data_IF_396647723201
#
_entry.id   IF_396647723201
#
_cell.length_a   1.000
_cell.length_b   1.000
_cell.length_c   1.000
_cell.angle_alpha   90.00
_cell.angle_beta   90.00
_cell.angle_gamma   90.00
#
_symmetry.space_group_name_H-M   'P 1'
#
loop_
_entity.id
_entity.type
_entity.pdbx_description
1 polymer ?
#
# COMPACT_ATOMS: atom_id res chain seq x y z
N UNK A 1 -18.55 53.31 -24.08
CA UNK A 1 -18.67 52.53 -23.33
C UNK A 1 -18.37 51.00 -23.34
N UNK A 2 -17.24 50.76 -22.80
CA UNK A 2 -16.55 48.97 -23.29
C UNK A 2 -17.26 47.96 -22.70
N UNK A 3 -17.79 47.44 -23.42
CA UNK A 3 -18.17 45.87 -22.66
C UNK A 3 -17.26 44.68 -23.66
N UNK A 4 -16.12 44.04 -22.81
CA UNK A 4 -16.04 43.18 -23.34
C UNK A 4 -16.03 41.66 -22.54
N UNK A 5 -16.49 40.76 -23.15
CA UNK A 5 -17.39 39.68 -22.79
C UNK A 5 -16.25 38.71 -22.78
N UNK A 6 -15.05 38.70 -21.25
CA UNK A 6 -14.19 37.67 -21.52
C UNK A 6 -15.09 36.65 -21.26
N UNK A 7 -15.22 35.27 -22.47
CA UNK A 7 -15.45 33.84 -22.69
C UNK A 7 -14.39 33.59 -22.20
N UNK A 8 -14.67 32.76 -20.65
CA UNK A 8 -13.30 31.95 -20.20
C UNK A 8 -13.78 30.72 -20.83
N UNK A 9 -13.44 30.05 -22.11
CA UNK A 9 -13.79 28.53 -22.63
C UNK A 9 -13.02 27.70 -21.45
N UNK A 10 -14.30 27.54 -20.87
CA UNK A 10 -14.47 25.80 -20.26
C UNK A 10 -13.36 24.97 -20.91
N UNK A 11 -12.17 24.75 -20.72
CA UNK A 11 -11.21 23.54 -21.55
C UNK A 11 -11.65 21.90 -20.87
N UNK A 12 -12.86 21.47 -21.28
CA UNK A 12 -12.82 20.38 -20.93
C UNK A 12 -11.56 19.74 -21.56
N UNK A 13 -11.28 18.90 -20.59
CA UNK A 13 -9.90 17.56 -21.07
C UNK A 13 -10.30 16.47 -21.83
N UNK A 14 -9.63 16.46 -22.90
CA UNK A 14 -10.13 15.40 -23.83
C UNK A 14 -9.69 13.85 -22.97
N UNK A 15 -10.30 13.17 -22.77
CA UNK A 15 -10.29 12.32 -21.95
C UNK A 15 -9.50 11.51 -22.53
N UNK A 16 -9.31 11.39 -23.92
CA UNK A 16 -8.18 10.37 -24.67
C UNK A 16 -6.46 11.11 -24.28
N UNK A 17 -6.64 12.33 -24.10
CA UNK A 17 -5.25 12.84 -23.74
C UNK A 17 -4.89 12.03 -22.58
N UNK A 18 -5.55 12.53 -21.46
CA UNK A 18 -5.27 12.45 -19.95
C UNK A 18 -4.65 11.11 -19.89
N UNK A 19 -5.61 9.81 -20.27
CA UNK A 19 -5.48 8.20 -20.16
C UNK A 19 -4.21 8.04 -20.52
N UNK A 20 -4.01 8.47 -22.17
CA UNK A 20 -2.52 8.57 -22.72
C UNK A 20 -1.33 9.28 -21.35
N UNK A 21 -1.36 10.42 -20.75
CA UNK A 21 -0.27 10.92 -20.31
C UNK A 21 -0.30 9.91 -18.98
N UNK A 22 -1.55 9.29 -18.38
CA UNK A 22 -1.70 8.40 -17.79
C UNK A 22 -0.59 6.89 -17.75
N UNK A 23 -1.28 6.75 -18.47
CA UNK A 23 -0.51 5.26 -19.01
C UNK A 23 1.09 5.67 -19.42
N UNK A 24 1.58 6.48 -20.24
CA UNK A 24 2.66 6.81 -20.16
C UNK A 24 3.56 6.85 -18.72
N UNK A 25 2.96 7.57 -18.03
CA UNK A 25 4.13 8.15 -16.78
C UNK A 25 4.17 6.39 -15.87
N UNK A 26 2.58 5.50 -15.58
CA UNK A 26 2.76 4.23 -15.64
C UNK A 26 3.70 3.39 -15.91
N UNK A 27 3.90 3.90 -17.59
CA UNK A 27 5.12 2.73 -18.34
C UNK A 27 6.47 3.54 -17.50
N UNK A 28 6.67 4.89 -17.63
CA UNK A 28 7.83 5.23 -17.09
C UNK A 28 8.66 5.07 -15.89
N UNK A 29 7.26 5.06 -14.63
CA UNK A 29 7.28 4.82 -13.47
C UNK A 29 8.04 3.33 -13.41
N UNK A 30 7.39 2.10 -13.92
CA UNK A 30 7.49 0.95 -14.08
C UNK A 30 9.10 0.79 -14.61
N UNK A 31 9.60 1.11 -15.50
CA UNK A 31 11.08 1.22 -16.23
C UNK A 31 11.65 1.52 -15.36
N UNK A 32 11.76 2.58 -14.90
CA UNK A 32 12.44 3.16 -13.32
C UNK A 32 12.86 1.75 -12.72
N UNK A 33 11.54 0.82 -11.97
CA UNK A 33 11.52 -0.04 -11.56
C UNK A 33 12.38 -1.25 -11.55
N UNK A 34 12.38 -1.79 -13.32
CA UNK A 34 12.87 -2.77 -13.83
C UNK A 34 14.52 -2.21 -14.21
N UNK A 35 14.65 -1.23 -14.18
CA UNK A 35 16.17 -0.80 -13.82
C UNK A 35 16.91 -0.97 -13.17
N UNK A 36 16.28 -0.07 -11.79
CA UNK A 36 16.96 -0.19 -10.22
C UNK A 36 15.86 -1.03 -9.26
N UNK A 37 16.33 -2.06 -9.44
CA UNK A 37 15.50 -3.01 -8.97
C UNK A 37 15.90 -2.81 -7.11
N UNK A 38 16.72 -1.81 -6.52
CA UNK A 38 16.49 -1.47 -4.99
C UNK A 38 15.80 -0.34 -4.60
N UNK A 39 14.97 0.19 -5.76
CA UNK A 39 14.64 1.68 -5.65
C UNK A 39 13.36 0.92 -5.04
N UNK A 40 13.23 2.08 -3.83
CA UNK A 40 12.34 1.84 -2.93
C UNK A 40 11.01 2.70 -3.37
N UNK A 41 9.91 2.22 -3.28
CA UNK A 41 8.60 3.03 -3.72
C UNK A 41 8.15 4.65 -3.36
N UNK A 42 8.32 4.67 -1.80
CA UNK A 42 8.74 5.34 -0.94
C UNK A 42 9.96 6.73 -1.77
N UNK A 43 10.81 6.24 -1.72
CA UNK A 43 11.96 7.19 -1.95
C UNK A 43 11.78 7.54 -3.69
N UNK A 44 10.57 7.13 -4.57
CA UNK A 44 10.70 7.45 -6.04
C UNK A 44 9.37 8.11 -5.95
N UNK A 45 8.73 8.02 -5.17
CA UNK A 45 7.14 8.75 -4.51
C UNK A 45 7.37 10.40 -4.45
N UNK A 46 8.61 10.68 -3.30
CA UNK A 46 9.21 11.61 -2.32
C UNK A 46 10.14 12.52 -3.65
N UNK A 47 11.04 11.57 -4.11
CA UNK A 47 11.72 12.31 -5.34
C UNK A 47 10.77 13.05 -7.13
N UNK A 48 9.44 12.40 -7.13
CA UNK A 48 8.61 13.14 -7.95
C UNK A 48 7.41 13.77 -7.61
N UNK A 49 7.16 14.20 -6.27
CA UNK A 49 6.37 14.68 -5.69
C UNK A 49 4.86 13.74 -5.87
N UNK A 50 4.88 12.19 -6.03
CA UNK A 50 3.63 11.88 -6.08
C UNK A 50 2.96 11.48 -4.90
N UNK A 51 1.57 10.49 -4.81
CA UNK A 51 1.28 9.26 -4.11
C UNK A 51 2.21 8.48 -3.97
N UNK A 52 2.38 7.77 -3.02
CA UNK A 52 3.11 6.08 -3.23
C UNK A 52 2.48 5.00 -3.67
N UNK A 53 1.18 5.20 -3.28
CA UNK A 53 0.15 4.56 -4.50
C UNK A 53 0.20 4.63 -6.14
N UNK A 54 0.30 5.79 -6.68
CA UNK A 54 1.09 5.23 -7.64
C UNK A 54 2.01 4.95 -8.44
N UNK A 55 2.97 4.95 -7.49
CA UNK A 55 4.39 4.54 -7.51
C UNK A 55 4.38 3.16 -7.33
N UNK A 56 3.26 2.45 -6.17
CA UNK A 56 3.07 0.84 -6.21
C UNK A 56 2.26 0.11 -7.12
N UNK A 57 1.28 1.49 -7.94
CA UNK A 57 0.58 0.94 -9.06
C UNK A 57 1.62 0.49 -10.61
N UNK A 58 2.73 1.33 -10.46
CA UNK A 58 3.60 0.93 -11.36
C UNK A 58 4.81 -0.30 -11.04
N UNK A 59 4.20 -0.62 -9.78
CA UNK A 59 5.24 -2.05 -9.53
C UNK A 59 5.42 -3.10 -10.69
N UNK A 60 6.06 -3.94 -11.10
CA UNK A 60 6.35 -5.33 -11.71
C UNK A 60 4.83 -5.75 -11.83
N UNK A 61 4.12 -6.23 -12.29
CA UNK A 61 3.05 -6.85 -12.34
C UNK A 61 2.80 -7.98 -11.38
N UNK A 62 3.75 -8.81 -11.62
CA UNK A 62 4.41 -10.31 -10.78
C UNK A 62 4.90 -10.07 -9.02
N UNK A 63 5.22 -8.25 -9.12
CA UNK A 63 5.44 -8.16 -7.85
C UNK A 63 4.35 -7.08 -6.50
N UNK A 64 3.80 -6.85 -7.44
CA UNK A 64 2.11 -6.10 -6.75
C UNK A 64 0.42 -6.89 -7.27
N UNK A 65 -0.07 -7.37 -6.15
CA UNK A 65 -1.44 -7.51 -5.89
C UNK A 65 -2.04 -6.23 -5.37
N UNK A 66 -3.36 -5.96 -5.95
CA UNK A 66 -4.00 -4.91 -5.17
C UNK A 66 -5.17 -5.76 -4.53
N UNK A 67 -6.15 -5.59 -3.31
CA UNK A 67 -6.86 -6.44 -2.56
C UNK A 67 -7.80 -5.35 -2.69
N UNK A 68 -9.10 -5.57 -3.33
CA UNK A 68 -10.44 -4.66 -2.91
C UNK A 68 -10.35 -4.15 -1.65
N UNK A 69 -11.00 -3.15 -1.33
CA UNK A 69 -11.49 -2.82 -0.06
C UNK A 69 -12.24 -2.99 0.45
N UNK A 70 -13.15 -3.91 0.03
CA UNK A 70 -14.23 -4.71 0.47
C UNK A 70 -13.64 -5.83 1.42
N UNK A 71 -12.65 -6.19 1.21
CA UNK A 71 -12.26 -7.29 2.00
C UNK A 71 -11.06 -6.27 3.70
N UNK A 72 -10.58 -5.52 3.80
CA UNK A 72 -9.96 -4.48 4.67
C UNK A 72 -10.25 -5.37 6.01
N UNK A 73 -11.74 -5.26 6.37
CA UNK A 73 -12.15 -5.96 7.87
C UNK A 73 -11.88 -6.98 7.79
N UNK A 74 -11.97 -8.10 6.41
CA UNK A 74 -11.55 -9.67 6.71
C UNK A 74 -10.12 -9.62 6.69
N UNK A 75 -9.21 -8.44 6.12
CA UNK A 75 -8.05 -8.86 6.48
C UNK A 75 -7.42 -8.30 7.68
N UNK A 76 -7.63 -7.36 7.81
CA UNK A 76 -7.26 -6.73 9.26
C UNK A 76 -7.80 -8.22 10.87
N UNK A 77 -8.73 -8.86 10.54
CA UNK A 77 -9.07 -9.52 11.78
C UNK A 77 -8.39 -10.94 11.37
N UNK A 78 -7.74 -10.81 10.13
CA UNK A 78 -6.60 -11.98 9.90
C UNK A 78 -5.52 -12.07 10.73
N UNK A 79 -4.85 -11.15 10.39
CA UNK A 79 -3.63 -10.53 10.72
C UNK A 79 -3.17 -11.20 11.89
N UNK A 80 -3.86 -10.72 13.27
CA UNK A 80 -3.42 -11.14 14.55
C UNK A 80 -3.32 -12.84 14.78
N UNK A 81 -3.63 -13.39 14.31
CA UNK A 81 -3.55 -14.96 13.50
C UNK A 81 -2.21 -15.45 13.06
N UNK A 82 -1.38 -14.30 12.37
CA UNK A 82 -0.58 -14.91 11.54
C UNK A 82 0.88 -14.83 12.42
N UNK A 83 0.61 -14.57 13.85
CA UNK A 83 1.87 -14.68 14.72
C UNK A 83 2.91 -13.53 14.59
N UNK A 84 3.79 -13.34 14.69
CA UNK A 84 4.86 -12.37 14.71
C UNK A 84 5.11 -11.53 13.26
N UNK A 85 4.91 -10.25 13.64
CA UNK A 85 4.85 -9.59 11.98
C UNK A 85 5.71 -8.31 12.19
N UNK A 86 6.07 -7.62 11.44
CA UNK A 86 6.70 -6.33 11.54
C UNK A 86 5.52 -5.37 11.54
N UNK A 87 4.91 -4.34 12.17
CA UNK A 87 3.89 -2.69 11.73
C UNK A 87 5.08 -1.52 11.79
N UNK A 88 5.23 -1.13 10.34
CA UNK A 88 5.71 -0.29 10.27
C UNK A 88 4.74 0.91 9.73
N UNK A 89 5.03 2.26 10.96
CA UNK A 89 4.82 3.58 10.84
C UNK A 89 5.24 4.43 10.18
N UNK A 90 5.21 5.97 9.50
CA UNK A 90 6.50 6.81 8.96
C UNK A 90 5.56 7.63 8.78
N UNK A 91 6.22 8.83 9.87
CA UNK A 91 6.07 10.23 9.68
C UNK A 91 6.95 10.98 10.00
N UNK A 92 6.74 12.13 8.24
CA UNK A 92 7.88 12.89 7.91
C UNK A 92 9.42 12.40 8.01
N UNK A 93 9.25 11.59 7.62
CA UNK A 93 10.69 10.93 7.30
C UNK A 93 11.33 9.85 8.54
N UNK A 94 10.68 10.28 9.43
CA UNK A 94 10.97 9.16 11.14
C UNK A 94 10.04 7.41 10.47
N UNK A 95 11.02 6.27 10.42
CA UNK A 95 10.05 5.48 10.42
C UNK A 95 10.40 4.84 11.71
N UNK A 96 8.97 4.14 12.15
CA UNK A 96 8.36 3.31 13.37
C UNK A 96 8.39 2.11 13.32
N UNK A 97 9.26 1.07 14.05
CA UNK A 97 8.23 -0.01 13.30
C UNK A 97 8.28 -0.90 15.01
N UNK A 98 7.41 -1.64 15.14
CA UNK A 98 6.77 -2.25 15.81
C UNK A 98 6.93 -4.15 15.89
N UNK A 99 7.53 -4.89 16.34
CA UNK A 99 7.96 -6.30 15.91
C UNK A 99 7.04 -6.71 17.09
N UNK A 100 5.93 -7.40 16.91
CA UNK A 100 4.93 -8.39 17.46
C UNK A 100 3.73 -9.10 16.51
N UNK A 101 2.74 -9.05 17.50
CA UNK A 101 1.62 -9.90 16.75
C UNK A 101 0.67 -8.98 16.87
N UNK A 102 0.37 -8.87 15.49
CA UNK A 102 -0.51 -7.82 15.46
C UNK A 102 -1.45 -7.25 16.08
N UNK A 103 -2.09 -6.63 16.57
CA UNK A 103 -3.07 -5.95 17.43
C UNK A 103 -4.59 -7.00 16.72
N UNK A 104 -5.08 -7.22 17.65
CA UNK A 104 -6.74 -7.35 17.56
C UNK A 104 -7.81 -6.10 17.55
N UNK A 105 -8.52 -5.81 17.01
CA UNK A 105 -9.27 -4.17 16.61
C UNK A 105 -10.71 -4.81 16.61
N UNK A 106 -11.41 -3.61 17.17
CA UNK A 106 -13.31 -3.22 17.23
C UNK A 106 -13.59 -1.85 16.91
N UNK A 107 -14.59 -1.71 16.14
CA UNK A 107 -14.64 -0.25 15.68
C UNK A 107 -15.78 0.19 17.17
N UNK A 108 -15.70 1.45 17.61
CA UNK A 108 -15.94 2.56 18.53
C UNK A 108 -15.51 3.64 17.99
N UNK A 109 -16.26 4.91 18.22
CA UNK A 109 -16.05 6.40 18.22
C UNK A 109 -15.50 6.85 16.82
N UNK A 110 -15.68 5.94 15.80
CA UNK A 110 -15.17 6.46 14.33
C UNK A 110 -14.32 6.11 14.15
N UNK A 111 -13.79 4.92 14.43
CA UNK A 111 -12.25 4.50 14.33
C UNK A 111 -12.38 2.72 14.65
N UNK A 112 -11.11 2.03 13.78
CA UNK A 112 -11.14 1.15 14.55
C UNK A 112 -9.80 0.85 15.57
N UNK A 113 -10.38 -0.01 16.40
CA UNK A 113 -9.42 0.45 17.84
C UNK A 113 -8.49 -0.86 17.90
N UNK A 114 -7.07 -0.78 17.94
CA UNK A 114 -6.11 -1.38 17.76
C UNK A 114 -6.06 -1.96 19.54
N UNK A 115 -6.35 -3.38 19.99
CA UNK A 115 -5.60 -3.27 21.37
C UNK A 115 -4.50 -4.70 21.24
N UNK A 116 -3.76 -4.89 21.91
CA UNK A 116 -2.94 -6.03 22.56
C UNK A 116 -3.07 -6.32 23.56
N UNK A 117 -3.24 -7.74 23.90
CA UNK A 117 -3.56 -8.50 25.17
C UNK A 117 -1.59 -7.84 25.86
N UNK A 118 -1.73 -6.83 26.44
CA UNK A 118 -0.39 -6.99 27.42
C UNK A 118 0.24 -5.60 26.77
N UNK A 119 1.54 -5.79 27.02
CA UNK A 119 1.87 -4.67 26.14
C UNK A 119 2.07 -5.36 24.50
N UNK A 120 2.33 -4.07 23.41
CA UNK A 120 2.16 -3.67 22.35
C UNK A 120 1.67 -3.05 21.35
N UNK A 121 1.19 -3.13 20.19
CA UNK A 121 1.05 -2.00 19.37
C UNK A 121 -0.92 -2.21 19.68
N UNK A 122 -0.55 -0.52 19.99
CA UNK A 122 -2.10 -0.34 20.48
C UNK A 122 -2.53 1.05 19.73
N UNK A 123 -3.65 1.71 19.30
CA UNK A 123 -3.83 2.89 18.10
C UNK A 123 -5.36 2.79 17.81
N UNK A 124 -5.56 3.75 16.80
CA UNK A 124 -6.61 3.91 16.30
C UNK A 124 -6.34 4.28 14.82
N UNK A 125 -7.41 3.45 14.07
CA UNK A 125 -6.92 3.15 12.53
C UNK A 125 -8.44 4.38 11.76
N UNK A 126 -8.07 5.15 11.19
CA UNK A 126 -8.82 5.92 10.76
C UNK A 126 -9.56 4.97 9.46
N UNK A 127 -10.62 4.40 9.05
CA UNK A 127 -10.34 3.47 7.91
C UNK A 127 -11.51 3.57 6.85
N UNK A 128 -11.85 4.78 7.14
CA UNK A 128 -13.14 5.26 5.96
C UNK A 128 -12.93 5.77 4.79
N UNK A 129 -11.61 6.44 5.05
CA UNK A 129 -10.98 6.91 3.94
C UNK A 129 -9.54 6.25 2.82
N UNK A 130 -9.54 4.73 3.12
CA UNK A 130 -8.80 4.46 2.54
C UNK A 130 -8.95 4.13 1.32
N UNK A 131 -8.17 4.52 0.52
CA UNK A 131 -7.70 4.61 -0.94
C UNK A 131 -7.44 3.38 -1.82
N UNK A 132 -6.76 2.25 -1.10
CA UNK A 132 -5.69 1.17 -1.41
C UNK A 132 -5.20 0.15 -0.55
N UNK A 133 -5.47 -1.21 -0.43
CA UNK A 133 -4.35 -1.86 -0.04
C UNK A 133 -3.47 -2.91 -1.40
N UNK A 134 -2.23 -2.78 -0.88
CA UNK A 134 -1.21 -3.39 -1.85
C UNK A 134 -0.68 -4.66 -1.24
N UNK A 135 -0.61 -6.00 -1.58
CA UNK A 135 0.33 -6.93 -1.14
C UNK A 135 1.72 -6.69 -2.09
N UNK A 136 2.58 -7.24 -1.68
CA UNK A 136 4.01 -6.54 -2.38
C UNK A 136 4.83 -7.70 -1.71
N UNK A 137 5.60 -8.06 -3.15
CA UNK A 137 6.46 -9.41 -2.98
C UNK A 137 7.38 -8.33 -3.80
N UNK A 138 8.47 -8.12 -3.08
CA UNK A 138 10.00 -7.21 -3.59
C UNK A 138 11.41 -7.62 -2.74
N UNK A 139 12.41 -8.22 -3.15
CA UNK A 139 13.42 -7.97 -1.91
C UNK A 139 13.75 -6.71 -1.58
N UNK A 140 14.13 -6.68 -0.34
CA UNK A 140 14.54 -5.78 0.30
C UNK A 140 15.91 -5.77 0.76
N UNK A 141 17.38 -5.04 0.08
CA UNK A 141 18.64 -5.16 0.22
C UNK A 141 19.10 -6.86 0.17
N UNK A 142 18.13 -7.19 -0.99
CA UNK A 142 18.65 -8.62 -1.76
C UNK A 142 17.96 -9.68 -0.68
N UNK A 143 17.35 -9.23 0.06
CA UNK A 143 16.56 -10.30 0.66
C UNK A 143 15.03 -10.44 0.75
N UNK A 144 14.50 -11.82 0.00
CA UNK A 144 13.11 -11.80 -0.41
C UNK A 144 11.83 -11.10 1.10
N UNK A 145 11.31 -10.42 0.57
CA UNK A 145 10.36 -9.46 1.53
C UNK A 145 8.98 -9.33 1.29
N UNK A 146 7.88 -9.58 2.03
CA UNK A 146 6.54 -9.44 1.43
C UNK A 146 5.97 -8.39 2.46
N UNK A 147 5.21 -7.44 1.87
CA UNK A 147 4.69 -6.47 3.32
C UNK A 147 3.09 -6.37 2.48
N UNK A 148 2.02 -6.17 3.42
CA UNK A 148 0.92 -5.83 2.92
C UNK A 148 0.45 -3.91 3.83
N UNK A 149 0.48 -3.02 2.48
CA UNK A 149 0.64 -1.64 2.61
C UNK A 149 -0.87 -1.29 2.24
N UNK A 150 -1.21 -0.22 3.38
CA UNK A 150 -2.50 0.46 3.44
C UNK A 150 -2.30 1.87 3.33
N UNK A 151 -2.94 2.52 1.66
CA UNK A 151 -2.89 3.69 1.82
C UNK A 151 -4.52 4.49 2.06
N UNK A 152 -4.21 5.83 2.39
CA UNK A 152 -5.29 6.60 2.95
C UNK A 152 -5.69 7.26 1.60
N UNK A 153 -7.09 8.23 1.80
CA UNK A 153 -7.35 9.04 0.68
C UNK A 153 -6.41 9.83 -0.59
N UNK A 154 -5.05 10.37 -0.29
CA UNK A 154 -4.63 10.86 -0.79
C UNK A 154 -3.48 9.92 -1.22
N UNK A 155 -3.47 8.68 -1.52
CA UNK A 155 -2.67 7.87 -1.80
C UNK A 155 -1.40 7.76 -1.29
N UNK A 156 -1.40 8.08 0.58
CA UNK A 156 -0.33 8.31 1.11
C UNK A 156 -0.05 6.88 2.07
N UNK A 157 0.79 6.55 2.37
CA UNK A 157 1.11 5.29 2.98
C UNK A 157 0.51 5.55 4.66
N UNK A 158 -0.56 5.01 5.34
CA UNK A 158 -0.97 4.71 6.46
C UNK A 158 0.55 4.07 7.08
N UNK A 159 -0.21 2.65 7.33
CA UNK A 159 0.63 2.00 7.72
C UNK A 159 1.37 0.51 6.87
N UNK A 160 2.39 0.00 7.38
CA UNK A 160 2.32 -1.28 6.54
C UNK A 160 2.88 -2.21 7.46
N UNK A 161 2.51 -3.62 7.01
CA UNK A 161 3.06 -4.88 7.95
C UNK A 161 3.63 -5.97 6.85
N UNK A 162 4.94 -5.98 7.32
CA UNK A 162 5.94 -6.72 6.57
C UNK A 162 5.69 -8.26 7.77
N UNK A 163 5.59 -9.29 6.94
CA UNK A 163 6.17 -10.68 7.25
C UNK A 163 7.00 -10.90 8.07
N UNK A 164 6.70 -11.73 9.47
CA UNK A 164 8.11 -11.52 10.69
C UNK A 164 9.22 -12.20 9.79
N UNK A 165 10.18 -12.06 10.87
CA UNK A 165 11.83 -13.19 10.90
C UNK A 165 12.17 -13.78 12.00
N UNK A 166 12.76 -14.83 11.47
CA UNK A 166 12.84 -15.80 12.95
C UNK A 166 14.48 -14.78 13.52
N UNK A 167 15.07 -15.27 14.39
CA UNK A 167 16.45 -14.94 14.62
C UNK A 167 17.80 -14.87 13.70
N UNK A 168 17.43 -16.13 13.32
CA UNK A 168 18.23 -15.75 11.91
C UNK A 168 18.14 -14.97 10.48
N UNK A 169 17.11 -14.50 10.94
CA UNK A 169 16.53 -13.44 9.89
C UNK A 169 15.42 -14.45 8.38
N UNK A 170 15.50 -15.28 8.70
CA UNK A 170 14.30 -16.18 7.86
C UNK A 170 13.22 -15.65 8.01
N UNK A 171 12.23 -15.53 6.92
CA UNK A 171 10.68 -15.83 6.89
C UNK A 171 10.14 -16.25 7.57
N UNK A 172 9.25 -16.85 8.09
CA UNK A 172 8.04 -17.85 8.86
C UNK A 172 7.50 -18.38 7.45
N UNK A 173 7.55 -19.76 7.37
CA UNK A 173 7.13 -20.07 5.97
C UNK A 173 5.43 -19.89 5.92
N UNK A 174 4.95 -20.09 7.04
CA UNK A 174 3.33 -19.98 7.14
C UNK A 174 2.67 -19.01 6.74
N UNK A 175 3.31 -18.02 6.92
CA UNK A 175 3.34 -16.54 7.34
C UNK A 175 3.47 -16.51 5.46
N UNK A 176 4.41 -16.80 4.78
CA UNK A 176 4.65 -17.14 3.70
C UNK A 176 3.51 -17.44 2.48
N UNK A 177 3.09 -18.64 3.15
CA UNK A 177 2.12 -19.30 2.46
C UNK A 177 0.91 -18.83 2.52
N UNK A 178 0.38 -17.61 3.83
CA UNK A 178 -0.79 -17.32 4.19
C UNK A 178 -0.79 -15.96 3.06
N UNK A 179 0.57 -15.51 2.97
CA UNK A 179 0.71 -14.39 1.82
C UNK A 179 0.08 -14.42 0.43
N UNK A 180 1.14 -16.17 0.05
CA UNK A 180 0.59 -16.18 -1.04
C UNK A 180 -0.31 -16.84 -1.42
N UNK A 181 -1.03 -17.54 -0.78
CA UNK A 181 -2.56 -17.94 -0.90
C UNK A 181 -3.36 -16.27 -1.03
N UNK A 182 -3.15 -15.48 -0.36
CA UNK A 182 -3.68 -14.03 -0.40
C UNK A 182 -3.43 -13.32 -1.99
N UNK A 183 -1.85 -13.67 -2.24
CA UNK A 183 -2.34 -12.84 -2.96
C UNK A 183 -2.61 -13.33 -4.56
N UNK A 184 -2.62 -14.95 -4.64
CA UNK A 184 -3.38 -15.28 -5.45
C UNK A 184 -4.88 -15.32 -5.94
N UNK A 185 -5.28 -15.13 -4.70
CA UNK A 185 -6.81 -15.23 -4.32
C UNK A 185 -7.39 -13.93 -5.36
N UNK A 186 -6.42 -12.47 -4.97
CA UNK A 186 -6.36 -11.37 -5.67
C UNK A 186 -6.41 -11.09 -6.89
N UNK A 187 -5.28 -11.86 -7.29
CA UNK A 187 -4.61 -11.82 -8.91
C UNK A 187 -5.95 -12.07 -9.78
N UNK A 188 -6.27 -13.22 -9.33
CA UNK A 188 -7.38 -14.15 -10.26
C UNK A 188 -8.94 -12.80 -10.32
N UNK A 189 -9.24 -11.96 -9.26
CA UNK A 189 -10.14 -10.73 -9.49
C UNK A 189 -9.98 -10.34 -10.31
N UNK A 190 -8.14 -9.62 -10.09
CA UNK A 190 -8.31 -8.59 -11.03
C UNK A 190 -8.17 -8.79 -12.53
N UNK A 191 -8.21 -9.98 -12.98
CA UNK A 191 -7.80 -10.48 -14.49
C UNK A 191 -9.32 -10.73 -14.98
N UNK A 192 -10.30 -10.85 -14.49
CA UNK A 192 -11.92 -10.25 -14.36
C UNK A 192 -12.56 -8.98 -14.50
N UNK A 193 -11.95 -8.07 -14.68
CA UNK A 193 -12.33 -6.86 -14.95
C UNK A 193 -11.84 -5.78 -16.22
#
# INVERSE_FOLDING_TARGET
>A
MKMTLDTELDVVPDLNSEQRQLSEQQAQLRQRFEQQADLMPAQLASELGIAELEVVAALPPEQVVFVPLTQLDTLLQALPKWGKLTTIVMLSGSVFEFKGDFPEGKYAHGYYNLYSKGDGLHGHLKLDAMSGIALISRPFRGSESHSINFFGSEGEVVFKVYLGRDKQRALFPEQVRQFKALATAFASVQSHL
#
